data_IF_652442997327
#
_entry.id   IF_652442997327
#
_cell.length_a   1.000
_cell.length_b   1.000
_cell.length_c   1.000
_cell.angle_alpha   90.00
_cell.angle_beta   90.00
_cell.angle_gamma   90.00
#
_symmetry.space_group_name_H-M   'P 1'
#
loop_
_entity.id
_entity.type
_entity.pdbx_description
1 polymer ?
#
# COMPACT_ATOMS: atom_id res chain seq x y z
N UNK A 1 -0.61 1.49 -23.27
CA UNK A 1 0.58 0.90 -23.89
C UNK A 1 0.92 -0.70 -23.83
N UNK A 2 1.01 -0.87 -22.33
CA UNK A 2 1.37 -2.22 -21.53
C UNK A 2 0.55 -2.72 -22.46
N UNK A 3 -0.64 -2.91 -22.56
CA UNK A 3 -1.75 -3.92 -22.85
C UNK A 3 -1.96 -4.78 -24.71
N UNK A 4 -1.20 -3.88 -25.55
CA UNK A 4 -1.11 -4.06 -26.78
C UNK A 4 0.53 -5.02 -27.15
N UNK A 5 1.08 -5.02 -26.22
CA UNK A 5 2.38 -5.77 -26.33
C UNK A 5 2.26 -6.89 -26.18
N UNK A 6 1.28 -7.30 -25.28
CA UNK A 6 0.70 -8.69 -24.56
C UNK A 6 -0.02 -9.66 -26.15
N UNK A 7 -0.60 -9.06 -27.22
CA UNK A 7 -1.31 -9.62 -27.86
C UNK A 7 -0.08 -9.84 -29.49
N UNK A 8 0.91 -9.29 -29.60
CA UNK A 8 1.77 -10.16 -30.56
C UNK A 8 2.14 -11.34 -30.07
N UNK A 9 2.00 -12.24 -30.78
CA UNK A 9 3.29 -13.53 -31.00
C UNK A 9 4.68 -12.99 -30.81
N UNK A 10 5.57 -14.09 -29.77
CA UNK A 10 6.43 -13.51 -29.69
C UNK A 10 7.36 -13.70 -30.75
N UNK A 11 6.91 -14.94 -31.51
CA UNK A 11 7.35 -14.93 -32.89
C UNK A 11 7.70 -13.70 -33.95
N UNK A 12 6.80 -13.02 -33.91
CA UNK A 12 6.76 -11.82 -34.88
C UNK A 12 7.08 -10.70 -34.48
N UNK A 13 7.55 -10.32 -32.81
CA UNK A 13 8.14 -9.53 -31.98
C UNK A 13 9.46 -10.07 -32.04
N UNK A 14 10.41 -11.31 -32.00
CA UNK A 14 11.73 -11.74 -32.72
C UNK A 14 11.91 -11.45 -34.09
N UNK A 15 11.13 -11.92 -34.67
CA UNK A 15 10.90 -11.00 -36.86
C UNK A 15 11.45 -9.97 -37.08
N UNK A 16 10.12 -8.79 -36.03
CA UNK A 16 10.43 -7.48 -36.27
C UNK A 16 11.64 -6.63 -35.94
N UNK A 17 12.22 -7.44 -34.79
CA UNK A 17 13.34 -6.91 -34.17
C UNK A 17 14.85 -7.15 -35.11
N UNK A 18 14.81 -8.81 -35.50
CA UNK A 18 15.88 -9.24 -36.47
C UNK A 18 15.75 -8.35 -37.84
N UNK A 19 14.97 -8.16 -38.23
CA UNK A 19 14.34 -6.91 -39.72
C UNK A 19 15.13 -5.84 -39.52
N UNK A 20 14.77 -5.09 -37.89
CA UNK A 20 14.89 -3.64 -37.89
C UNK A 20 16.36 -2.84 -36.89
N UNK A 21 16.75 -4.20 -36.22
CA UNK A 21 18.03 -4.32 -35.06
C UNK A 21 19.06 -3.78 -35.87
N UNK A 22 19.43 -3.69 -36.65
CA UNK A 22 20.79 -2.57 -37.44
C UNK A 22 20.17 -1.04 -37.91
N UNK A 23 18.70 -0.57 -38.19
CA UNK A 23 18.63 0.39 -38.70
C UNK A 23 17.98 1.08 -37.32
N UNK A 24 17.52 0.20 -36.25
CA UNK A 24 17.30 1.47 -35.25
C UNK A 24 17.91 0.74 -33.85
N UNK A 25 18.69 1.29 -33.14
CA UNK A 25 19.14 1.24 -31.88
C UNK A 25 17.80 1.23 -30.83
N UNK A 26 16.95 1.92 -31.14
CA UNK A 26 15.97 1.62 -30.29
C UNK A 26 15.34 1.04 -29.76
N UNK A 27 14.82 0.33 -31.45
CA UNK A 27 14.08 -1.41 -31.38
C UNK A 27 15.28 -2.46 -30.30
N UNK A 28 16.47 -2.37 -31.04
CA UNK A 28 17.31 -3.20 -29.83
C UNK A 28 17.44 -3.12 -29.09
N UNK A 29 17.17 -2.04 -28.51
CA UNK A 29 16.81 -1.93 -26.49
C UNK A 29 15.78 -2.42 -26.31
N UNK A 30 14.49 -2.22 -27.08
CA UNK A 30 13.43 -2.11 -26.32
C UNK A 30 13.25 -3.91 -27.00
N UNK A 31 14.07 -4.88 -27.41
CA UNK A 31 13.59 -5.88 -27.80
C UNK A 31 14.66 -6.82 -26.92
N UNK A 32 15.65 -6.20 -26.59
CA UNK A 32 16.78 -6.89 -25.08
C UNK A 32 15.78 -6.66 -23.94
N UNK A 33 15.47 -5.86 -23.86
CA UNK A 33 14.81 -5.86 -22.57
C UNK A 33 13.23 -6.47 -22.46
N UNK A 34 12.46 -6.70 -23.91
CA UNK A 34 11.28 -7.37 -23.63
C UNK A 34 12.29 -9.10 -23.33
N UNK A 35 13.08 -9.14 -24.04
CA UNK A 35 13.79 -10.89 -24.20
C UNK A 35 14.34 -11.02 -22.76
N UNK A 36 15.22 -9.89 -21.68
CA UNK A 36 15.41 -9.77 -20.30
C UNK A 36 14.15 -10.10 -19.40
N UNK A 37 12.88 -9.63 -19.66
CA UNK A 37 11.83 -9.87 -18.84
C UNK A 37 11.40 -11.32 -19.05
N UNK A 38 11.50 -11.73 -20.17
CA UNK A 38 11.13 -13.63 -19.76
C UNK A 38 12.00 -14.38 -19.05
N UNK A 39 12.90 -14.08 -18.65
CA UNK A 39 13.90 -14.25 -17.60
C UNK A 39 13.16 -14.16 -15.79
N UNK A 40 12.36 -13.26 -15.71
CA UNK A 40 11.52 -12.97 -14.54
C UNK A 40 10.04 -13.58 -14.08
N UNK A 41 9.62 -13.88 -13.58
CA UNK A 41 7.81 -13.75 -13.45
C UNK A 41 7.34 -12.54 -13.78
N UNK A 42 5.94 -12.74 -13.86
CA UNK A 42 5.31 -11.56 -13.53
C UNK A 42 5.21 -10.42 -13.10
N UNK A 43 5.47 -10.89 -11.80
CA UNK A 43 5.46 -9.84 -10.33
C UNK A 43 6.67 -9.30 -10.41
N UNK A 44 8.12 -9.96 -10.55
CA UNK A 44 9.07 -9.35 -10.73
C UNK A 44 9.33 -8.80 -11.81
N UNK A 45 9.06 -8.44 -12.94
CA UNK A 45 8.75 -7.54 -14.31
C UNK A 45 7.94 -6.24 -13.78
N UNK A 46 6.90 -6.46 -13.11
CA UNK A 46 5.84 -5.71 -12.70
C UNK A 46 6.50 -4.22 -11.85
N UNK A 47 6.54 -5.43 -10.49
CA UNK A 47 7.74 -4.45 -9.67
C UNK A 47 9.06 -3.81 -10.20
N UNK A 48 10.43 -4.65 -11.22
CA UNK A 48 10.94 -3.27 -11.79
C UNK A 48 10.42 -2.81 -12.51
N UNK A 49 9.17 -2.44 -13.20
CA UNK A 49 8.18 -1.30 -13.91
C UNK A 49 7.78 -0.33 -12.59
N UNK A 50 7.62 -0.65 -11.56
CA UNK A 50 7.11 0.46 -10.85
C UNK A 50 7.96 1.38 -9.94
N UNK A 51 9.52 0.01 -9.21
CA UNK A 51 10.11 0.55 -8.54
C UNK A 51 12.09 0.84 -9.57
N UNK A 52 11.64 0.55 -10.68
CA UNK A 52 13.34 0.90 -11.46
C UNK A 52 14.39 -0.53 -11.66
N UNK A 53 14.15 -0.92 -10.57
CA UNK A 53 15.27 -2.21 -10.15
C UNK A 53 14.83 -3.56 -9.71
N UNK A 54 15.75 -4.86 -10.13
CA UNK A 54 15.39 -5.69 -9.87
C UNK A 54 14.97 -6.31 -8.28
N UNK A 55 13.87 -6.83 -7.57
CA UNK A 55 13.61 -7.22 -6.59
C UNK A 55 14.35 -7.95 -5.83
N UNK A 56 14.93 -7.66 -4.57
CA UNK A 56 15.15 -8.37 -3.71
C UNK A 56 14.25 -9.82 -3.32
N UNK A 57 14.41 -11.14 -2.83
CA UNK A 57 13.67 -11.82 -2.53
C UNK A 57 12.25 -11.28 -1.10
N UNK A 58 12.92 -10.21 -0.79
CA UNK A 58 12.18 -9.44 0.62
C UNK A 58 11.37 -9.00 0.14
N UNK A 59 11.81 -7.83 -0.81
CA UNK A 59 10.89 -6.89 -1.56
C UNK A 59 10.18 -7.59 -2.53
N UNK A 60 10.14 -8.38 -3.12
CA UNK A 60 9.62 -9.30 -4.03
C UNK A 60 8.12 -10.01 -3.07
N UNK A 61 8.22 -10.89 -1.92
CA UNK A 61 7.24 -11.23 -0.89
C UNK A 61 6.57 -10.16 -0.20
N UNK A 62 7.03 -8.72 0.39
CA UNK A 62 6.46 -7.77 0.53
C UNK A 62 5.38 -6.91 -0.79
N UNK A 63 5.75 -6.55 -1.84
CA UNK A 63 4.73 -6.33 -3.25
C UNK A 63 4.22 -7.50 -3.26
N UNK A 64 4.75 -9.07 -3.65
CA UNK A 64 3.23 -9.83 -3.58
C UNK A 64 2.60 -10.28 -2.76
N UNK A 65 2.59 -9.80 -1.10
CA UNK A 65 1.34 -9.44 -0.10
C UNK A 65 0.65 -8.31 -0.59
N UNK A 66 0.91 -7.26 -0.84
CA UNK A 66 0.48 -6.25 -1.39
C UNK A 66 -0.82 -6.37 -2.59
N UNK A 67 -0.18 -7.33 -3.53
CA UNK A 67 -1.19 -7.57 -4.79
C UNK A 67 -2.36 -8.61 -4.15
N UNK A 68 -1.66 -9.86 -3.30
CA UNK A 68 -2.82 -10.61 -2.95
C UNK A 68 -3.74 -10.10 -2.24
N UNK A 69 -3.71 -8.99 -1.09
CA UNK A 69 -4.44 -8.30 -0.45
C UNK A 69 -5.26 -7.73 -1.22
N UNK A 70 -5.14 -7.18 -2.61
CA UNK A 70 -5.86 -6.43 -3.55
C UNK A 70 -6.61 -7.59 -4.70
N UNK A 71 -6.38 -8.17 -4.54
CA UNK A 71 -6.79 -9.58 -5.56
C UNK A 71 -8.33 -9.66 -5.44
N UNK A 72 -8.53 -9.48 -4.38
CA UNK A 72 -9.96 -10.00 -4.31
C UNK A 72 -10.85 -9.00 -3.04
N UNK A 73 -12.27 -8.83 -3.71
CA UNK A 73 -12.52 -7.49 -3.12
C UNK A 73 -14.47 -8.62 -2.78
N UNK A 74 -14.87 -8.10 -1.70
CA UNK A 74 -15.75 -9.07 -0.88
C UNK A 74 -17.24 -8.45 -1.69
N UNK A 75 -18.24 -9.14 -1.98
CA UNK A 75 -19.11 -9.09 -3.25
C UNK A 75 -20.04 -7.74 -2.71
N UNK A 76 -20.14 -7.44 -2.08
CA UNK A 76 -20.89 -5.68 -1.23
C UNK A 76 -20.22 -4.89 -1.47
N UNK A 77 -18.69 -5.01 -1.57
CA UNK A 77 -17.57 -3.65 -1.90
C UNK A 77 -18.62 -2.98 -2.48
N UNK A 78 -17.95 -1.21 -3.12
CA UNK A 78 -18.18 -0.13 -3.77
C UNK A 78 -17.90 -0.56 -5.29
N UNK A 79 -16.54 -1.05 -5.21
CA UNK A 79 -15.92 -1.39 -6.43
C UNK A 79 -16.54 -2.33 -7.28
N UNK A 80 -16.89 -3.91 -6.04
CA UNK A 80 -17.65 -4.84 -7.20
C UNK A 80 -18.84 -4.73 -7.06
N UNK A 81 -19.84 -3.47 -6.83
CA UNK A 81 -20.71 -2.80 -6.84
C UNK A 81 -20.83 -1.82 -8.40
N UNK A 82 -20.03 -1.31 -8.50
CA UNK A 82 -19.71 -0.87 -9.38
C UNK A 82 -19.70 -1.69 -10.97
N UNK A 83 -18.92 -2.63 -10.66
CA UNK A 83 -18.52 -3.66 -11.87
C UNK A 83 -20.13 -4.42 -12.04
N UNK A 84 -20.72 -5.06 -11.14
CA UNK A 84 -22.12 -5.36 -11.12
C UNK A 84 -22.99 -4.72 -12.03
N UNK A 85 -23.02 -3.44 -11.71
CA UNK A 85 -24.11 -2.63 -12.24
C UNK A 85 -23.73 -2.42 -13.73
N UNK A 86 -22.86 -2.52 -14.37
CA UNK A 86 -21.81 -2.38 -15.47
C UNK A 86 -22.35 -3.39 -16.62
N UNK A 87 -22.10 -4.47 -15.72
CA UNK A 87 -22.63 -5.91 -16.46
C UNK A 87 -24.14 -6.12 -16.53
N UNK A 88 -25.14 -5.41 -15.39
CA UNK A 88 -26.61 -5.24 -15.35
C UNK A 88 -26.90 -4.86 -16.56
N UNK A 89 -26.49 -3.57 -16.87
CA UNK A 89 -26.64 -3.01 -17.86
C UNK A 89 -26.74 -3.71 -19.71
N UNK A 90 -26.22 -4.82 -19.35
CA UNK A 90 -25.82 -5.43 -21.08
C UNK A 90 -24.19 -5.07 -21.06
N UNK A 91 -23.31 -4.71 -21.05
CA UNK A 91 -22.11 -4.04 -21.11
C UNK A 91 -21.08 -5.42 -21.32
N UNK A 92 -20.02 -4.82 -22.10
CA UNK A 92 -18.74 -6.19 -22.19
C UNK A 92 -18.19 -5.55 -20.62
N UNK A 93 -17.04 -6.83 -20.53
CA UNK A 93 -16.74 -7.30 -19.15
C UNK A 93 -15.47 -6.33 -19.23
N UNK A 94 -14.95 -5.45 -20.05
CA UNK A 94 -14.37 -4.38 -20.03
C UNK A 94 -14.99 -3.17 -19.42
N UNK A 95 -16.50 -3.11 -19.38
CA UNK A 95 -16.91 -2.00 -18.72
C UNK A 95 -17.04 -2.26 -17.59
N UNK A 96 -16.92 -3.70 -17.04
CA UNK A 96 -17.23 -3.82 -15.60
C UNK A 96 -15.74 -3.71 -14.61
N UNK A 97 -14.78 -3.86 -15.77
CA UNK A 97 -13.39 -3.42 -15.10
C UNK A 97 -13.61 -1.70 -14.96
N UNK A 98 -14.11 -1.24 -15.83
CA UNK A 98 -14.49 0.44 -15.49
C UNK A 98 -14.63 1.02 -14.56
N UNK A 99 -16.11 0.29 -14.05
CA UNK A 99 -16.91 0.60 -13.37
C UNK A 99 -16.45 0.05 -12.02
N UNK A 100 -15.50 -1.26 -11.71
CA UNK A 100 -14.86 -1.47 -10.85
C UNK A 100 -13.85 -0.05 -10.46
N UNK A 101 -12.80 0.07 -11.12
CA UNK A 101 -12.26 1.79 -11.04
C UNK A 101 -13.10 2.91 -10.89
N UNK A 102 -14.06 2.86 -11.13
CA UNK A 102 -15.13 4.33 -11.22
C UNK A 102 -15.37 3.93 -9.43
N UNK A 103 -15.45 3.25 -8.75
CA UNK A 103 -15.88 2.52 -7.57
C UNK A 103 -15.25 2.77 -6.69
N UNK A 104 -13.56 2.90 -6.91
CA UNK A 104 -12.19 2.63 -6.38
C UNK A 104 -11.82 3.88 -5.64
N UNK A 105 -12.24 4.48 -4.46
CA UNK A 105 -11.36 6.15 -4.75
C UNK A 105 -11.55 6.09 -2.74
N UNK A 106 -11.33 7.37 -1.94
CA UNK A 106 -10.85 7.59 -0.96
C UNK A 106 -11.72 6.84 -0.03
N UNK A 107 -13.20 7.04 0.11
CA UNK A 107 -13.95 6.09 0.72
C UNK A 107 -13.59 4.19 0.74
N UNK A 108 -13.18 3.69 -0.36
CA UNK A 108 -12.73 2.22 -0.82
C UNK A 108 -11.42 2.45 -1.36
N UNK A 109 -11.02 1.72 -0.63
CA UNK A 109 -9.15 1.26 -1.51
C UNK A 109 -8.27 2.15 -1.37
N UNK A 110 -8.75 3.89 -1.34
CA UNK A 110 -8.14 4.92 -1.24
C UNK A 110 -7.38 5.22 0.31
N UNK A 111 -7.90 4.87 1.67
CA UNK A 111 -7.37 4.45 3.13
C UNK A 111 -6.23 4.68 3.19
N UNK A 112 -5.29 3.80 1.81
CA UNK A 112 -3.74 3.68 2.75
C UNK A 112 -3.28 5.02 2.02
N UNK A 113 -3.65 6.01 1.01
CA UNK A 113 -3.29 7.23 0.91
C UNK A 113 -2.99 8.19 2.12
N UNK A 114 -4.35 8.29 2.46
CA UNK A 114 -4.07 9.21 4.27
C UNK A 114 -3.12 8.22 5.35
N UNK A 115 -3.05 6.87 5.58
CA UNK A 115 -2.29 6.91 6.46
C UNK A 115 -0.56 6.58 6.17
N UNK A 116 -0.43 6.78 4.42
CA UNK A 116 0.91 7.37 4.45
C UNK A 116 1.36 8.72 4.88
N UNK A 117 0.31 9.44 4.36
CA UNK A 117 0.94 10.88 4.76
C UNK A 117 0.66 10.58 6.33
N UNK A 118 -0.28 10.40 6.98
CA UNK A 118 -0.35 10.71 8.64
C UNK A 118 1.13 10.30 8.88
N UNK A 119 1.37 8.92 8.39
CA UNK A 119 3.29 8.03 9.05
C UNK A 119 4.28 9.00 8.32
N UNK A 120 4.35 9.76 7.21
CA UNK A 120 5.30 10.40 6.76
C UNK A 120 5.38 11.95 7.94
N UNK A 121 4.26 12.70 8.53
CA UNK A 121 4.13 13.45 9.44
C UNK A 121 4.76 12.93 10.86
N UNK A 122 4.61 11.73 11.04
CA UNK A 122 5.06 10.93 12.20
C UNK A 122 6.56 10.59 12.19
N UNK A 123 6.77 10.63 11.12
CA UNK A 123 8.87 10.23 10.84
C UNK A 123 9.31 11.34 10.13
N UNK A 124 8.35 12.46 10.34
CA UNK A 124 9.13 13.71 9.24
C UNK A 124 10.61 14.45 10.22
N UNK A 125 10.69 14.39 11.37
CA UNK A 125 12.13 15.23 12.46
C UNK A 125 12.65 13.68 12.68
N UNK A 126 12.62 12.38 12.21
CA UNK A 126 13.45 11.39 13.22
C UNK A 126 14.38 11.61 11.91
N UNK A 127 15.52 10.43 12.29
CA UNK A 127 16.70 9.82 11.16
C UNK A 127 16.42 8.17 11.30
N UNK A 128 15.03 7.61 10.13
CA UNK A 128 15.18 6.79 10.12
C UNK A 128 15.56 6.31 8.47
N UNK A 129 16.71 5.57 8.59
CA UNK A 129 17.15 5.31 7.50
C UNK A 129 16.93 3.84 6.84
N UNK A 130 16.22 3.42 7.67
CA UNK A 130 16.01 1.30 7.23
C UNK A 130 14.69 1.37 7.96
N UNK A 131 13.31 1.22 7.25
CA UNK A 131 12.42 0.76 7.98
C UNK A 131 12.00 -0.39 8.45
N UNK A 132 13.53 -1.35 7.34
CA UNK A 132 13.16 -2.40 7.22
C UNK A 132 14.27 -3.15 8.40
N UNK A 133 15.24 -2.34 9.18
CA UNK A 133 15.95 -2.82 10.30
C UNK A 133 15.22 -2.59 11.74
N UNK A 134 15.54 -3.97 12.59
CA UNK A 134 15.12 -3.80 13.66
C UNK A 134 15.77 -2.71 14.49
N UNK A 135 16.61 -2.46 14.41
CA UNK A 135 18.21 -2.11 15.09
C UNK A 135 18.03 -0.40 14.82
N UNK A 136 17.31 0.24 13.96
CA UNK A 136 16.92 1.38 13.48
C UNK A 136 17.33 2.36 14.42
N UNK A 137 17.14 2.19 16.27
CA UNK A 137 17.43 3.22 17.30
C UNK A 137 16.36 4.26 17.80
N UNK A 138 15.40 4.19 16.86
CA UNK A 138 14.03 4.79 17.51
C UNK A 138 13.24 4.56 18.45
N UNK A 139 12.99 4.90 19.35
CA UNK A 139 11.78 5.02 20.40
C UNK A 139 10.42 5.03 20.21
N UNK A 140 10.39 4.16 19.33
CA UNK A 140 8.68 4.01 18.49
C UNK A 140 7.74 3.72 19.67
N UNK A 141 7.64 3.66 20.89
CA UNK A 141 6.58 3.46 21.71
C UNK A 141 6.59 5.03 22.56
N UNK A 142 7.40 5.34 22.37
CA UNK A 142 7.56 6.84 22.70
C UNK A 142 6.88 8.13 22.04
N UNK A 143 7.86 7.65 20.52
CA UNK A 143 6.54 8.30 19.27
C UNK A 143 5.08 8.25 19.45
N UNK A 144 5.05 6.97 19.19
CA UNK A 144 3.08 6.22 19.78
C UNK A 144 2.87 7.33 20.63
N UNK A 145 3.39 6.80 22.16
CA UNK A 145 2.37 7.98 23.05
C UNK A 145 2.14 9.45 23.33
N UNK A 146 3.65 10.12 22.18
CA UNK A 146 3.75 11.41 21.71
C UNK A 146 2.30 11.75 20.74
N UNK A 147 1.97 11.06 19.84
CA UNK A 147 1.15 10.55 18.71
C UNK A 147 -0.36 10.63 19.57
N UNK A 148 -0.55 10.27 20.13
CA UNK A 148 -1.92 9.71 21.22
C UNK A 148 -2.14 10.94 22.09
N UNK A 149 -1.09 11.18 22.90
CA UNK A 149 -1.52 12.39 23.35
C UNK A 149 -1.99 14.11 22.33
N UNK A 150 -1.07 14.34 21.49
CA UNK A 150 -1.60 14.86 20.86
C UNK A 150 -2.68 14.84 20.12
N UNK A 151 -3.17 13.86 19.24
CA UNK A 151 -4.58 13.31 18.97
C UNK A 151 -5.79 13.60 20.55
N UNK A 152 -5.02 13.27 21.38
CA UNK A 152 -6.38 13.07 22.36
C UNK A 152 -6.30 14.83 22.58
N UNK A 153 -5.80 15.70 22.85
CA UNK A 153 -5.70 17.06 23.12
C UNK A 153 -6.72 17.44 21.34
N UNK A 154 -5.94 17.18 20.67
CA UNK A 154 -6.41 17.76 19.09
C UNK A 154 -7.59 17.56 19.30
N UNK A 155 -8.55 15.94 19.89
CA UNK A 155 -9.92 15.98 19.83
C UNK A 155 -10.79 16.56 20.88
N UNK A 156 -10.09 16.56 21.97
CA UNK A 156 -11.20 17.82 22.95
C UNK A 156 -11.13 19.09 22.68
N UNK A 157 -10.30 19.63 21.90
CA UNK A 157 -10.13 21.14 21.38
C UNK A 157 -11.27 20.97 20.40
N UNK A 158 -10.91 20.10 19.26
CA UNK A 158 -12.55 20.40 18.37
C UNK A 158 -13.52 19.75 18.45
N UNK A 159 -14.01 19.43 19.89
CA UNK A 159 -15.13 19.00 20.68
C UNK A 159 -15.70 20.47 21.15
N UNK A 160 -14.73 21.46 21.25
CA UNK A 160 -15.06 22.42 22.21
C UNK A 160 -15.30 23.78 20.61
N UNK A 161 -15.98 23.61 19.95
CA UNK A 161 -15.37 24.43 18.72
C UNK A 161 -17.05 23.40 18.16
N UNK A 162 -17.95 24.19 17.64
CA UNK A 162 -19.34 23.66 17.22
C UNK A 162 -18.46 23.51 15.41
N UNK A 163 -19.18 22.36 15.21
CA UNK A 163 -18.92 22.30 13.38
C UNK A 163 -18.00 22.30 12.94
N UNK A 164 -16.92 21.25 13.75
CA UNK A 164 -15.50 20.95 13.55
C UNK A 164 -15.40 19.21 13.25
N UNK A 165 -15.79 18.98 12.21
CA UNK A 165 -15.18 17.12 11.85
C UNK A 165 -14.20 16.98 12.21
N UNK A 166 -13.81 16.47 13.83
CA UNK A 166 -12.38 15.59 14.02
C UNK A 166 -11.92 14.86 13.01
N UNK A 167 -10.54 15.25 12.28
CA UNK A 167 -10.19 14.04 11.20
C UNK A 167 -9.54 13.06 12.65
N UNK A 168 -9.74 12.07 11.18
CA UNK A 168 -9.49 10.74 12.32
C UNK A 168 -8.23 10.39 11.86
N UNK A 169 -7.50 9.40 12.94
CA UNK A 169 -6.35 8.79 12.62
C UNK A 169 -6.76 7.77 11.35
N UNK A 170 -6.09 7.57 9.99
CA UNK A 170 -6.24 6.91 9.19
C UNK A 170 -6.04 5.41 9.70
N UNK A 171 -6.67 4.16 8.98
CA UNK A 171 -6.63 3.05 9.00
C UNK A 171 -6.44 2.06 10.74
N UNK A 172 -6.73 3.07 11.32
CA UNK A 172 -6.99 2.17 12.60
C UNK A 172 -8.68 1.61 12.80
N UNK A 173 -8.87 1.04 13.51
CA UNK A 173 -10.47 0.34 14.13
C UNK A 173 -11.29 0.47 12.46
N UNK A 174 -12.08 -0.68 12.36
CA UNK A 174 -12.85 -1.21 11.42
C UNK A 174 -14.45 -1.48 11.71
N UNK A 175 -15.42 -1.13 10.64
CA UNK A 175 -16.78 -1.41 11.27
C UNK A 175 -17.47 -2.85 11.48
N UNK A 176 -16.15 -3.97 10.65
CA UNK A 176 -16.99 -5.23 11.64
C UNK A 176 -16.08 -5.50 13.02
N UNK A 177 -14.75 -5.28 12.56
CA UNK A 177 -13.62 -6.18 13.37
C UNK A 177 -13.65 -5.04 14.66
N UNK A 178 -14.61 -4.80 15.87
CA UNK A 178 -15.01 -4.06 16.21
C UNK A 178 -15.72 -4.46 18.15
N UNK A 179 -15.86 -4.03 18.77
CA UNK A 179 -17.06 -4.50 19.92
C UNK A 179 -16.40 -5.06 21.38
N UNK A 180 -15.08 -5.39 20.65
CA UNK A 180 -14.38 -6.31 21.99
C UNK A 180 -13.49 -4.99 22.79
N UNK A 181 -12.75 -5.28 24.06
CA UNK A 181 -11.79 -4.53 24.86
C UNK A 181 -10.58 -4.37 23.98
N UNK A 182 -9.95 -5.30 23.34
CA UNK A 182 -8.96 -5.90 21.98
C UNK A 182 -9.52 -6.08 20.57
N UNK A 183 -9.27 -4.96 19.72
CA UNK A 183 -10.02 -5.16 18.62
C UNK A 183 -8.79 -5.96 17.35
N UNK A 184 -9.07 -6.71 17.10
CA UNK A 184 -8.01 -7.26 15.88
C UNK A 184 -8.81 -7.19 14.59
N UNK A 185 -8.24 -6.78 13.24
CA UNK A 185 -8.41 -7.34 11.99
C UNK A 185 -7.33 -8.54 11.56
N UNK A 186 -8.17 -9.66 11.36
CA UNK A 186 -7.82 -11.11 11.16
C UNK A 186 -6.72 -11.23 9.90
N UNK A 187 -6.85 -10.38 8.94
CA UNK A 187 -5.96 -10.19 7.98
C UNK A 187 -4.89 -9.54 8.17
N UNK A 188 -4.75 -8.46 8.72
CA UNK A 188 -3.65 -7.76 9.65
C UNK A 188 -2.49 -8.47 10.60
N UNK A 189 -3.48 -9.65 11.24
CA UNK A 189 -2.80 -10.22 12.10
C UNK A 189 -2.18 -11.83 11.24
N UNK A 190 -2.98 -12.50 10.00
CA UNK A 190 -2.75 -13.05 9.43
C UNK A 190 -1.41 -12.77 8.93
N UNK A 191 -1.43 -11.59 8.08
CA UNK A 191 0.17 -11.41 7.04
C UNK A 191 1.18 -10.97 7.77
N UNK A 192 1.06 -10.13 9.31
CA UNK A 192 1.84 -9.86 10.04
C UNK A 192 2.75 -11.29 10.46
N UNK A 193 2.21 -12.24 10.93
CA UNK A 193 2.44 -13.66 11.27
C UNK A 193 3.41 -13.82 10.69
N UNK A 194 2.65 -14.32 9.15
CA UNK A 194 3.62 -14.79 8.08
C UNK A 194 5.10 -14.03 7.56
N UNK A 195 5.15 -12.48 8.11
CA UNK A 195 6.08 -11.81 6.95
C UNK A 195 7.17 -11.96 8.58
N UNK A 196 6.53 -12.29 9.98
CA UNK A 196 7.17 -12.21 10.90
C UNK A 196 8.07 -13.19 10.72
N UNK A 197 7.46 -14.79 10.24
CA UNK A 197 8.31 -16.09 10.01
C UNK A 197 9.15 -16.18 9.26
N UNK A 198 9.01 -15.13 8.46
CA UNK A 198 10.47 -14.90 7.64
C UNK A 198 11.12 -13.57 7.72
N UNK A 199 11.01 -13.48 9.07
CA UNK A 199 12.16 -12.13 9.71
C UNK A 199 12.15 -11.00 8.73
N UNK A 200 10.72 -10.59 8.43
CA UNK A 200 10.83 -9.50 8.01
C UNK A 200 10.36 -8.26 8.50
N UNK A 201 10.52 -6.80 9.09
CA UNK A 201 10.24 -5.64 9.98
C UNK A 201 9.92 -5.02 8.98
N UNK A 202 9.50 -3.93 9.91
CA UNK A 202 8.66 -2.85 9.62
C UNK A 202 8.07 -2.09 10.68
N UNK A 203 8.82 -0.49 10.72
CA UNK A 203 8.74 0.77 11.78
C UNK A 203 7.82 1.12 11.80
N UNK A 204 7.22 1.35 10.43
CA UNK A 204 6.06 2.07 10.03
C UNK A 204 4.92 1.11 11.00
N UNK A 205 4.31 -0.44 10.31
CA UNK A 205 3.61 -1.12 11.34
C UNK A 205 3.61 -1.20 12.24
N UNK A 206 4.70 -1.25 13.08
CA UNK A 206 5.18 -1.62 14.67
C UNK A 206 4.85 0.13 15.66
N UNK A 207 5.23 0.69 14.52
CA UNK A 207 4.43 2.08 15.02
C UNK A 207 3.01 2.50 15.18
N UNK A 208 2.21 2.04 14.39
CA UNK A 208 0.60 1.54 14.22
C UNK A 208 0.03 0.53 15.40
N UNK A 209 1.16 -0.28 15.77
CA UNK A 209 0.81 -1.47 16.38
C UNK A 209 0.69 -0.96 18.28
N UNK A 210 1.47 -0.01 18.18
CA UNK A 210 2.17 0.91 19.20
C UNK A 210 0.70 1.50 19.49
N UNK A 211 0.77 2.48 18.93
CA UNK A 211 -0.19 3.83 18.77
C UNK A 211 -1.66 3.40 19.20
N UNK A 212 -2.14 2.14 18.58
CA UNK A 212 -3.79 1.79 18.93
C UNK A 212 -3.21 1.36 20.48
N UNK A 213 -2.48 0.81 20.91
CA UNK A 213 -2.49 0.51 22.46
C UNK A 213 -2.08 2.40 23.26
N UNK A 214 -1.14 2.78 22.76
CA UNK A 214 -0.85 3.92 23.37
C UNK A 214 -2.25 4.96 23.54
N UNK A 215 -3.01 4.85 22.57
CA UNK A 215 -4.36 5.74 22.36
C UNK A 215 -5.52 5.05 23.56
N UNK A 216 -5.65 3.86 23.57
CA UNK A 216 -6.10 3.13 24.75
C UNK A 216 -5.85 3.33 26.63
N UNK A 217 -4.06 3.65 26.39
CA UNK A 217 -3.78 3.81 27.64
C UNK A 217 -3.72 4.97 28.12
N UNK A 218 -4.13 6.31 26.95
CA UNK A 218 -4.09 7.68 27.56
C UNK A 218 -5.07 7.92 27.94
N UNK A 219 -6.41 6.57 27.21
CA UNK A 219 -7.57 7.09 27.50
C UNK A 219 -8.52 7.77 26.63
N UNK A 220 -8.06 7.95 25.20
CA UNK A 220 -8.09 8.54 24.16
C UNK A 220 -9.41 7.47 23.57
N UNK A 221 -9.11 6.34 23.57
CA UNK A 221 -10.04 5.33 22.94
C UNK A 221 -11.00 4.67 24.00
N UNK A 222 -11.73 3.99 23.75
CA UNK A 222 -12.45 3.30 25.37
C UNK A 222 -11.86 1.56 25.22
N UNK A 223 -11.58 1.74 23.78
CA UNK A 223 -10.51 -0.37 23.80
C UNK A 223 -9.61 -0.11 22.97
N UNK A 224 -8.74 -0.92 22.53
CA UNK A 224 -7.49 -0.95 21.86
C UNK A 224 -7.91 -1.31 20.58
N UNK A 225 -8.20 0.10 19.54
CA UNK A 225 -8.83 -0.43 18.03
C UNK A 225 -7.57 -1.56 17.36
N UNK A 226 -8.37 -2.08 16.40
CA UNK A 226 -7.27 -3.11 15.44
C UNK A 226 -6.29 -2.10 14.50
N UNK A 227 -5.52 -2.71 14.48
CA UNK A 227 -4.91 -2.26 12.75
C UNK A 227 -5.67 -2.35 11.32
N UNK A 228 -6.31 -1.58 10.99
CA UNK A 228 -6.50 -2.42 9.40
C UNK A 228 -5.95 -2.84 8.35
N UNK A 229 -6.50 -3.49 7.46
CA UNK A 229 -5.95 -4.15 6.23
C UNK A 229 -5.14 -3.12 5.23
N UNK A 230 -5.77 -1.75 5.58
CA UNK A 230 -5.48 -0.91 4.72
C UNK A 230 -4.26 -0.34 5.46
N UNK A 231 -3.99 -0.14 6.60
CA UNK A 231 -2.66 0.40 7.10
C UNK A 231 -1.55 -0.99 6.78
N UNK A 232 -1.71 -1.73 6.63
CA UNK A 232 -0.82 -3.24 5.50
C UNK A 232 -0.53 -3.06 4.63
N UNK A 233 -1.40 -2.31 4.08
CA UNK A 233 -1.08 -1.61 2.43
C UNK A 233 -0.50 -0.87 2.59
N UNK A 234 -0.65 0.39 3.30
CA UNK A 234 0.36 1.96 3.12
C UNK A 234 1.77 1.11 3.69
N UNK A 235 1.83 0.73 4.94
CA UNK A 235 3.46 0.86 5.66
C UNK A 235 4.25 0.09 4.54
N UNK A 236 3.63 -1.30 3.81
CA UNK A 236 4.43 -2.27 3.05
C UNK A 236 5.01 -1.42 1.67
N UNK A 237 4.00 -0.63 1.51
CA UNK A 237 4.58 0.39 -0.06
C UNK A 237 4.98 1.48 0.76
N UNK A 238 5.33 2.32 1.70
CA UNK A 238 6.11 3.29 2.13
C UNK A 238 6.96 2.72 2.67
N UNK A 239 7.28 1.45 3.13
CA UNK A 239 9.08 0.86 3.12
C UNK A 239 9.42 0.74 1.60
N UNK A 240 8.82 -0.16 0.68
CA UNK A 240 9.28 0.01 -0.47
C UNK A 240 9.63 0.65 -1.09
N UNK A 241 9.22 2.26 -1.00
CA UNK A 241 9.87 3.58 -1.69
C UNK A 241 10.41 4.75 -0.79
N UNK A 242 10.65 4.06 0.71
CA UNK A 242 10.83 4.69 1.15
C UNK A 242 12.62 5.51 0.94
N UNK A 243 13.40 4.40 0.93
CA UNK A 243 14.95 5.22 0.01
C UNK A 243 14.54 6.31 -0.86
N UNK A 244 13.91 6.10 -1.90
CA UNK A 244 13.82 7.18 -3.12
C UNK A 244 13.13 8.28 -2.31
N UNK A 245 12.28 7.87 -1.65
CA UNK A 245 11.34 9.23 -0.57
C UNK A 245 12.63 9.90 -0.08
N UNK A 246 13.35 9.48 1.18
CA UNK A 246 14.02 10.09 1.54
C UNK A 246 15.34 11.08 0.68
N UNK A 247 15.59 10.36 -0.17
CA UNK A 247 16.64 10.40 -1.70
C UNK A 247 16.34 11.81 -2.38
N UNK A 248 14.43 12.26 -2.21
CA UNK A 248 14.21 13.09 -2.88
C UNK A 248 14.01 12.86 -4.89
N UNK A 249 13.92 11.76 -5.29
CA UNK A 249 13.59 10.65 -6.13
C UNK A 249 12.17 10.71 -6.76
N UNK A 250 11.01 10.57 -5.27
CA UNK A 250 9.93 10.47 -5.60
C UNK A 250 9.30 11.61 -4.03
N UNK A 251 8.15 11.71 -5.13
CA UNK A 251 7.64 13.02 -4.42
C UNK A 251 6.02 12.01 -3.26
N UNK A 252 6.11 13.15 -2.14
CA UNK A 252 4.76 12.37 -1.55
C UNK A 252 3.43 11.87 -3.02
N UNK A 253 3.27 12.98 -3.54
CA UNK A 253 2.32 12.78 -4.62
C UNK A 253 2.34 11.51 -5.78
N UNK A 254 3.38 11.07 -5.80
CA UNK A 254 3.84 10.12 -6.40
C UNK A 254 3.92 8.48 -5.94
N UNK A 255 3.96 8.68 -4.54
CA UNK A 255 3.27 7.39 -3.56
C UNK A 255 2.09 6.97 -3.27
N UNK A 256 1.05 8.11 -3.47
CA UNK A 256 -0.12 8.23 -3.80
C UNK A 256 -0.44 7.92 -4.78
#
# INVERSE_FOLDING_TARGET
>A
IASIAGMIPLSRVVAYSVINREQNPHWKKLVDQKLSNLNHSFTENAFKVLFGHVPTPQELLEFQTVLGLTLTNGPGTLSSKGAKESVSARNDISMAFVGFLANTGRAHGGNGYEAIEFLLEQFSDVALTDPGDPAHGLDLKGMANRAARAYGAYKKQAQEVEDVAVKRIPCINHPVFRGNKINVDPREQFVSGMLAEKGVYNAFWEFYRLLVKELYAEGVTKNVFCVNVDAVLAVITLKLVWKDYQGGRITLRQIQ
#
